data_IF_310394489401
#
_entry.id   IF_310394489401
#
_cell.length_a   1.000
_cell.length_b   1.000
_cell.length_c   1.000
_cell.angle_alpha   90.00
_cell.angle_beta   90.00
_cell.angle_gamma   90.00
#
_symmetry.space_group_name_H-M   'P 1'
#
loop_
_entity.id
_entity.type
_entity.pdbx_description
1 polymer ?
#
# COMPACT_ATOMS: atom_id res chain seq x y z
N UNK A 1 -12.85 -5.86 2.81
CA UNK A 1 -14.06 -7.05 2.90
C UNK A 1 -14.75 -7.00 4.26
N UNK A 2 -15.89 -7.37 4.44
CA UNK A 2 -16.36 -7.41 5.96
C UNK A 2 -15.84 -6.77 7.09
N UNK A 3 -15.41 -5.92 7.21
CA UNK A 3 -14.37 -5.16 8.16
C UNK A 3 -14.67 -3.79 8.38
N UNK A 4 -16.23 -3.67 8.34
CA UNK A 4 -16.90 -2.18 8.69
C UNK A 4 -16.28 -1.38 9.99
N UNK A 5 -16.09 -2.47 11.06
CA UNK A 5 -15.87 -1.83 12.47
C UNK A 5 -14.05 -1.02 12.34
N UNK A 6 -13.17 -2.17 11.71
CA UNK A 6 -11.78 -1.74 11.81
C UNK A 6 -11.82 -0.80 10.88
N UNK A 7 -12.42 -0.66 9.92
CA UNK A 7 -12.18 0.28 8.79
C UNK A 7 -13.32 1.89 9.50
N UNK A 8 -13.82 1.91 10.25
CA UNK A 8 -14.41 2.87 11.13
C UNK A 8 -14.00 3.27 11.95
N UNK A 9 -13.09 2.67 12.76
CA UNK A 9 -11.79 2.85 13.64
C UNK A 9 -10.43 4.14 13.07
N UNK A 10 -10.19 3.32 11.51
CA UNK A 10 -9.21 3.88 10.99
C UNK A 10 -9.57 5.37 10.82
N UNK A 11 -11.12 5.64 10.02
CA UNK A 11 -11.23 7.02 9.93
C UNK A 11 -11.77 8.24 10.50
N UNK A 12 -12.04 7.34 11.63
CA UNK A 12 -12.31 8.26 13.04
C UNK A 12 -11.01 8.84 13.09
N UNK A 13 -9.96 8.23 13.24
CA UNK A 13 -8.59 8.84 13.53
C UNK A 13 -7.99 10.04 12.66
N UNK A 14 -8.69 9.47 11.23
CA UNK A 14 -8.30 10.44 10.01
C UNK A 14 -9.00 11.67 9.91
N UNK A 15 -10.23 11.69 10.26
CA UNK A 15 -11.24 12.98 10.99
C UNK A 15 -10.51 13.69 11.29
N UNK A 16 -9.24 13.72 12.21
CA UNK A 16 -8.77 14.82 12.62
C UNK A 16 -7.37 14.94 12.13
N UNK A 17 -7.46 15.18 10.73
CA UNK A 17 -6.91 15.78 9.64
C UNK A 17 -7.80 16.12 8.21
N UNK A 18 -8.00 17.70 8.90
CA UNK A 18 -9.19 18.39 7.72
C UNK A 18 -8.91 18.10 6.60
N UNK A 19 -7.57 18.17 6.29
CA UNK A 19 -7.12 18.58 4.46
C UNK A 19 -7.30 16.87 4.01
N UNK A 20 -7.24 15.46 4.51
CA UNK A 20 -7.41 14.70 3.39
C UNK A 20 -8.69 14.38 2.88
N UNK A 21 -8.79 14.14 2.15
CA UNK A 21 -9.89 13.46 0.88
C UNK A 21 -9.50 11.56 1.21
N UNK A 22 -11.36 11.44 2.15
CA UNK A 22 -11.31 9.67 2.94
C UNK A 22 -11.68 9.38 1.62
N UNK A 23 -11.38 8.16 1.18
CA UNK A 23 -11.73 7.32 0.38
C UNK A 23 -11.66 5.51 0.65
N UNK A 24 -12.95 5.39 1.19
CA UNK A 24 -13.14 3.56 1.28
C UNK A 24 -13.49 2.90 0.28
N UNK A 25 -12.35 1.74 0.44
CA UNK A 25 -12.96 0.92 -0.69
C UNK A 25 -13.39 -0.01 -0.03
N UNK A 26 -14.74 -0.55 -0.55
CA UNK A 26 -15.63 -1.49 0.11
C UNK A 26 -15.45 -2.66 -1.25
N UNK A 27 -14.81 -3.41 -1.32
CA UNK A 27 -14.53 -4.81 -2.01
C UNK A 27 -15.54 -5.74 -1.71
N UNK A 28 -17.20 -5.84 -2.05
CA UNK A 28 -17.53 -7.09 -2.04
C UNK A 28 -18.27 -7.62 -0.78
N UNK A 29 -18.20 -6.74 0.10
CA UNK A 29 -18.89 -6.72 1.42
C UNK A 29 -20.40 -7.43 1.61
N UNK A 30 -20.64 -8.04 2.61
CA UNK A 30 -21.99 -8.25 2.76
C UNK A 30 -22.85 -7.07 3.21
N UNK A 31 -24.06 -7.02 2.96
CA UNK A 31 -25.08 -5.89 2.95
C UNK A 31 -25.28 -5.14 4.49
N UNK A 32 -24.75 -5.90 5.32
CA UNK A 32 -24.93 -4.99 6.74
C UNK A 32 -23.64 -4.39 6.71
N UNK A 33 -22.35 -4.37 6.32
CA UNK A 33 -21.19 -3.81 6.83
C UNK A 33 -21.00 -2.77 5.39
N UNK A 34 -21.73 -2.63 4.14
CA UNK A 34 -21.73 -2.13 3.24
C UNK A 34 -22.45 -1.04 4.01
N UNK A 35 -23.68 -1.21 4.30
CA UNK A 35 -24.62 -0.35 4.89
C UNK A 35 -23.92 0.61 6.38
N UNK A 36 -23.30 -0.69 6.78
CA UNK A 36 -22.82 0.09 7.95
C UNK A 36 -21.86 1.43 7.70
N UNK A 37 -21.00 0.99 6.39
CA UNK A 37 -20.17 2.15 6.31
C UNK A 37 -20.89 3.25 5.22
N UNK A 38 -21.65 3.08 4.53
CA UNK A 38 -22.54 4.19 3.68
C UNK A 38 -22.78 4.81 5.03
N UNK A 39 -23.76 4.92 6.21
CA UNK A 39 -24.38 5.52 7.41
C UNK A 39 -23.36 6.47 7.55
N UNK A 40 -22.03 5.90 7.64
CA UNK A 40 -20.74 6.18 8.69
C UNK A 40 -20.52 7.51 7.99
N UNK A 41 -20.11 7.07 6.64
CA UNK A 41 -19.13 8.14 5.87
C UNK A 41 -19.83 9.30 5.25
N UNK A 42 -20.45 10.42 6.23
CA UNK A 42 -21.14 11.55 6.05
C UNK A 42 -20.51 12.63 5.89
N UNK A 43 -19.18 12.69 5.75
CA UNK A 43 -18.50 14.22 5.94
C UNK A 43 -18.50 14.52 4.28
N UNK A 44 -18.55 15.96 3.77
CA UNK A 44 -18.53 15.95 2.27
C UNK A 44 -16.61 15.82 1.75
N UNK A 45 -15.40 15.14 2.60
CA UNK A 45 -14.40 14.96 2.06
C UNK A 45 -14.62 13.57 2.12
N UNK A 46 -15.33 12.38 2.49
CA UNK A 46 -15.75 11.10 3.11
C UNK A 46 -16.36 10.49 1.45
N UNK A 47 -15.83 9.30 0.98
CA UNK A 47 -16.30 8.57 -0.12
C UNK A 47 -16.09 7.30 0.25
N UNK A 48 -17.65 6.82 -0.40
CA UNK A 48 -17.25 5.01 -0.49
C UNK A 48 -17.18 4.40 -1.85
N UNK A 49 -16.65 3.93 -2.36
CA UNK A 49 -16.45 3.11 -3.58
C UNK A 49 -16.48 1.76 -3.07
N UNK A 50 -17.84 1.24 -3.79
CA UNK A 50 -18.31 -0.13 -4.02
C UNK A 50 -17.71 -0.91 -5.12
N UNK A 51 -16.63 -1.94 -5.05
CA UNK A 51 -16.56 -3.41 -6.13
C UNK A 51 -17.21 -4.48 -5.50
N UNK A 52 -16.81 -5.43 -6.37
CA UNK A 52 -16.90 -6.37 -6.39
C UNK A 52 -15.90 -7.63 -6.94
N UNK A 53 -15.23 -8.15 -5.37
CA UNK A 53 -13.92 -8.76 -5.75
C UNK A 53 -13.16 -8.50 -6.62
N UNK A 54 -12.96 -7.04 -7.02
CA UNK A 54 -11.74 -6.39 -8.29
C UNK A 54 -10.67 -6.74 -7.49
N UNK A 55 -10.24 -7.09 -6.38
CA UNK A 55 -9.03 -7.06 -5.04
C UNK A 55 -8.09 -5.97 -5.14
N UNK A 56 -7.58 -5.63 -4.21
CA UNK A 56 -6.72 -4.24 -3.79
C UNK A 56 -6.03 -3.56 -4.85
N UNK A 57 -5.06 -4.31 -5.24
CA UNK A 57 -4.20 -3.60 -6.31
C UNK A 57 -5.38 -3.09 -7.39
N UNK A 58 -6.21 -3.67 -8.01
CA UNK A 58 -6.82 -2.93 -9.25
C UNK A 58 -8.03 -1.84 -8.50
N UNK A 59 -8.19 -2.18 -7.13
CA UNK A 59 -8.85 -0.78 -6.69
C UNK A 59 -8.22 0.29 -6.30
N UNK A 60 -6.83 0.18 -5.40
CA UNK A 60 -6.36 1.39 -5.86
C UNK A 60 -5.81 1.90 -6.97
N UNK A 61 -5.59 0.80 -7.78
CA UNK A 61 -5.00 1.80 -9.12
C UNK A 61 -6.07 2.97 -9.65
N UNK A 62 -7.84 2.41 -9.75
CA UNK A 62 -8.48 2.71 -9.82
C UNK A 62 -8.49 4.06 -9.00
N UNK A 63 -8.96 4.06 -8.11
CA UNK A 63 -8.92 5.19 -6.68
C UNK A 63 -7.92 5.88 -7.21
N UNK A 64 -6.75 5.94 -7.19
CA UNK A 64 -5.48 7.22 -7.20
C UNK A 64 -5.62 7.65 -8.53
N UNK A 65 -6.50 7.20 -9.50
CA UNK A 65 -6.80 8.21 -10.58
C UNK A 65 -7.87 9.08 -10.81
N UNK A 66 -8.77 8.39 -9.56
CA UNK A 66 -10.09 9.89 -9.12
C UNK A 66 -10.41 10.23 -8.19
N UNK A 67 -9.16 9.98 -7.28
CA UNK A 67 -8.84 11.46 -6.60
C UNK A 67 -8.21 12.37 -6.55
N UNK A 68 -8.03 13.42 -5.78
CA UNK A 68 -7.56 15.23 -5.69
C UNK A 68 -6.55 15.13 -5.42
N UNK A 69 -5.64 14.20 -4.26
CA UNK A 69 -4.92 14.84 -3.23
C UNK A 69 -3.47 14.47 -4.10
N UNK A 70 -2.60 15.47 -3.79
CA UNK A 70 -1.27 15.05 -4.23
C UNK A 70 -0.22 14.23 -4.05
N UNK A 71 -0.35 13.72 -2.54
CA UNK A 71 0.17 12.25 -2.26
C UNK A 71 -1.30 11.69 -1.64
N UNK A 72 -1.04 9.96 -2.25
CA UNK A 72 -2.15 9.24 -1.95
C UNK A 72 -1.36 8.56 -0.60
N UNK A 73 -2.57 8.52 0.09
CA UNK A 73 -1.73 7.22 0.94
C UNK A 73 -2.61 5.91 0.96
N UNK A 74 -2.13 4.63 1.20
CA UNK A 74 -3.01 3.35 0.58
C UNK A 74 -2.55 2.91 2.16
N UNK A 75 -3.85 2.63 2.74
CA UNK A 75 -4.16 1.91 3.78
C UNK A 75 -4.28 0.72 4.12
N UNK A 76 -4.63 0.32 4.42
CA UNK A 76 -5.58 -1.23 4.85
C UNK A 76 -6.46 -1.28 6.36
N UNK A 77 -7.50 -1.97 6.31
CA UNK A 77 -8.34 -1.91 7.26
C UNK A 77 -7.96 -1.99 8.47
N UNK A 78 -6.96 -2.92 8.81
CA UNK A 78 -6.26 -3.30 10.21
C UNK A 78 -4.82 -2.45 10.63
N UNK A 79 -5.04 -1.13 10.09
CA UNK A 79 -3.98 -0.54 10.28
C UNK A 79 -4.49 0.33 11.61
N UNK A 80 -3.25 0.58 12.47
CA UNK A 80 -3.08 1.75 13.80
C UNK A 80 -2.23 2.23 14.06
N UNK A 81 -2.45 3.40 14.19
CA UNK A 81 -1.42 4.62 14.68
C UNK A 81 -1.77 5.52 15.56
N UNK A 82 -0.55 5.85 16.17
CA UNK A 82 -0.98 7.02 17.28
C UNK A 82 -1.34 8.02 17.05
N UNK A 83 -0.84 9.09 16.38
CA UNK A 83 -1.28 10.43 15.75
C UNK A 83 -0.97 10.59 14.05
N UNK A 84 -1.36 11.43 14.35
CA UNK A 84 -1.33 11.74 12.72
C UNK A 84 -0.31 12.62 12.02
N UNK A 85 1.34 12.70 12.91
CA UNK A 85 2.54 13.50 12.66
C UNK A 85 3.12 12.84 11.00
N UNK A 86 2.38 11.50 10.81
CA UNK A 86 3.04 10.76 10.14
C UNK A 86 2.44 11.34 8.37
N UNK A 87 1.62 12.15 8.85
CA UNK A 87 0.68 12.85 7.42
C UNK A 87 2.05 13.57 6.95
N UNK A 88 2.12 14.70 8.02
CA UNK A 88 3.24 15.63 7.92
C UNK A 88 4.87 15.83 7.47
N UNK A 89 5.02 14.62 7.93
CA UNK A 89 6.01 13.71 7.71
C UNK A 89 6.41 13.28 6.08
N UNK A 90 5.43 12.48 6.12
CA UNK A 90 5.28 12.18 4.45
C UNK A 90 5.47 13.16 3.29
N UNK A 91 4.67 14.43 3.71
CA UNK A 91 5.05 15.45 2.90
C UNK A 91 5.79 16.10 2.79
N UNK A 92 6.29 16.46 4.25
CA UNK A 92 8.04 17.18 4.27
C UNK A 92 8.77 16.19 3.26
N UNK A 93 8.87 14.56 3.28
CA UNK A 93 9.46 13.69 2.72
C UNK A 93 9.28 14.10 1.10
N UNK A 94 8.18 14.22 0.59
CA UNK A 94 8.04 14.50 -0.57
C UNK A 94 8.63 15.66 -1.26
N UNK A 95 8.46 16.71 -0.31
CA UNK A 95 8.53 18.06 -0.62
C UNK A 95 10.07 18.34 -0.97
N UNK A 96 11.00 17.48 -0.01
CA UNK A 96 12.47 17.70 0.31
C UNK A 96 12.77 17.06 -0.82
N UNK A 97 12.44 16.04 -1.59
CA UNK A 97 12.90 14.98 -2.47
C UNK A 97 11.84 14.88 -3.69
N UNK A 98 11.94 15.63 -4.53
CA UNK A 98 11.39 15.95 -5.73
C UNK A 98 11.13 14.62 -6.31
N UNK A 99 12.22 13.37 -6.67
CA UNK A 99 12.16 12.56 -7.20
C UNK A 99 11.45 11.36 -6.76
N UNK A 100 11.29 11.35 -5.06
CA UNK A 100 10.37 10.54 -4.41
C UNK A 100 9.13 10.17 -4.93
N UNK A 101 8.90 8.81 -5.74
CA UNK A 101 7.50 8.29 -5.82
C UNK A 101 6.39 7.78 -4.84
N UNK A 102 7.45 6.75 -4.39
CA UNK A 102 7.01 5.79 -3.09
C UNK A 102 7.76 6.33 -1.92
N UNK A 103 6.84 6.39 -0.76
CA UNK A 103 7.82 6.04 0.42
C UNK A 103 6.33 5.11 1.11
N UNK A 104 7.36 4.44 2.07
CA UNK A 104 6.63 3.35 3.27
C UNK A 104 7.01 3.83 4.69
N UNK A 105 6.00 3.37 5.30
CA UNK A 105 6.22 3.63 6.93
C UNK A 105 6.16 2.43 7.57
N UNK A 106 6.26 1.26 7.55
CA UNK A 106 5.94 0.01 8.63
C UNK A 106 7.41 -0.56 8.09
N UNK A 107 7.72 -1.71 6.62
CA UNK A 107 8.32 -2.71 6.27
C UNK A 107 8.75 -2.36 5.60
N UNK A 108 10.39 -2.44 5.26
CA UNK A 108 11.04 -2.99 3.94
C UNK A 108 11.20 -4.25 4.20
N UNK A 109 11.40 -4.50 2.72
CA UNK A 109 12.33 -5.81 2.67
C UNK A 109 13.68 -5.69 1.76
N UNK A 110 14.00 -6.84 1.56
CA UNK A 110 15.42 -6.95 0.64
C UNK A 110 15.00 -7.95 -0.26
N UNK A 111 15.40 -8.11 -1.15
CA UNK A 111 15.49 -9.94 -2.23
C UNK A 111 16.87 -9.49 -2.99
N UNK A 112 16.85 -11.29 -2.94
CA UNK A 112 18.14 -11.65 -3.84
C UNK A 112 17.26 -12.42 -4.53
N UNK A 113 18.12 -12.11 -6.19
CA UNK A 113 17.57 -13.23 -7.47
C UNK A 113 18.17 -14.56 -7.43
N UNK A 114 17.89 -15.54 -7.28
CA UNK A 114 18.31 -16.60 -7.53
C UNK A 114 18.34 -17.64 -8.69
N UNK A 115 19.20 -17.20 -9.61
CA UNK A 115 19.17 -17.57 -10.76
C UNK A 115 19.22 -19.08 -11.13
N UNK A 116 19.32 -19.70 -10.43
CA UNK A 116 18.89 -21.28 -10.18
C UNK A 116 17.57 -21.70 -10.67
N UNK A 117 16.62 -21.06 -9.23
CA UNK A 117 15.81 -21.53 -9.43
C UNK A 117 14.55 -20.54 -10.25
N UNK A 118 15.22 -19.76 -10.67
CA UNK A 118 14.22 -18.60 -11.47
C UNK A 118 13.86 -18.16 -11.29
N UNK A 119 13.50 -17.37 -9.52
CA UNK A 119 13.17 -16.42 -8.73
C UNK A 119 14.04 -15.42 -8.08
N UNK A 120 13.24 -14.55 -7.10
CA UNK A 120 13.34 -13.28 -6.57
C UNK A 120 12.99 -14.76 -5.44
N UNK A 121 14.34 -14.29 -4.00
CA UNK A 121 13.71 -14.61 -3.13
C UNK A 121 13.54 -13.13 -1.78
N UNK A 122 12.83 -13.28 -1.31
CA UNK A 122 12.73 -12.39 0.05
C UNK A 122 13.14 -12.78 1.39
N UNK A 123 14.21 -11.34 1.28
CA UNK A 123 14.93 -11.44 2.37
C UNK A 123 14.22 -10.43 3.61
N UNK A 124 13.36 -11.10 4.60
CA UNK A 124 13.28 -10.29 5.74
C UNK A 124 14.44 -9.69 6.64
N UNK A 125 14.33 -8.47 6.71
CA UNK A 125 15.27 -7.85 7.36
C UNK A 125 14.40 -6.44 8.48
N UNK A 126 15.19 -6.54 9.93
CA UNK A 126 14.68 -5.34 10.71
C UNK A 126 15.27 -4.32 9.78
N UNK A 127 13.89 -3.44 10.12
CA UNK A 127 14.39 -2.00 9.35
C UNK A 127 15.24 -1.39 10.04
N UNK A 128 15.94 -0.67 9.27
CA UNK A 128 17.12 0.02 10.23
C UNK A 128 17.03 0.71 11.54
N UNK A 129 17.70 0.23 12.50
CA UNK A 129 17.93 1.08 13.81
C UNK A 129 16.74 2.24 14.05
N UNK A 130 16.69 1.93 15.71
CA UNK A 130 16.02 2.82 16.17
C UNK A 130 16.45 4.57 15.96
N UNK A 131 17.53 4.75 15.25
CA UNK A 131 18.27 6.22 15.20
C UNK A 131 18.16 6.74 13.50
N UNK A 132 17.15 5.81 12.89
CA UNK A 132 17.06 6.84 11.71
C UNK A 132 15.82 7.13 11.11
N UNK A 133 15.09 7.97 10.86
CA UNK A 133 14.10 8.63 10.53
C UNK A 133 13.52 8.86 9.02
N UNK A 134 14.42 8.15 7.97
CA UNK A 134 14.61 7.94 6.79
C UNK A 134 15.35 7.99 5.97
N UNK A 135 15.14 6.52 5.10
CA UNK A 135 16.20 5.95 4.06
C UNK A 135 15.57 5.80 2.86
N UNK A 136 16.37 5.88 1.89
CA UNK A 136 15.90 5.41 0.58
C UNK A 136 16.20 3.93 0.35
N UNK A 137 15.09 3.17 0.05
CA UNK A 137 15.11 1.75 0.31
C UNK A 137 14.97 0.76 -0.99
N UNK A 138 15.15 -0.68 -1.55
CA UNK A 138 14.58 -0.86 -2.15
C UNK A 138 13.00 -1.01 -2.72
N UNK A 139 12.57 -1.30 -1.83
CA UNK A 139 10.83 -1.61 -1.46
C UNK A 139 10.29 -1.62 -0.44
N UNK A 140 9.26 -1.10 -0.23
CA UNK A 140 8.35 -0.62 1.00
C UNK A 140 6.89 -1.39 1.15
N UNK A 141 6.56 -2.05 1.97
CA UNK A 141 5.78 -2.89 2.11
C UNK A 141 3.80 -2.07 2.11
N UNK A 142 2.75 -2.03 1.75
CA UNK A 142 1.63 -1.24 2.14
C UNK A 142 1.65 -1.66 3.53
N UNK A 143 1.29 -1.06 5.18
CA UNK A 143 0.24 0.10 5.03
C UNK A 143 1.10 1.20 6.26
N UNK A 144 1.49 2.54 6.03
CA UNK A 144 1.32 2.73 5.08
C UNK A 144 1.98 2.79 3.95
N UNK A 145 1.49 3.14 2.62
CA UNK A 145 2.13 3.14 1.40
C UNK A 145 1.83 4.43 0.69
N UNK A 146 2.62 5.53 0.26
CA UNK A 146 2.13 6.48 0.23
C UNK A 146 2.83 6.76 -1.56
N UNK A 147 1.88 7.42 -2.48
CA UNK A 147 2.16 7.92 -3.86
C UNK A 147 2.47 8.97 -4.02
N UNK A 148 3.17 9.59 -4.57
CA UNK A 148 3.49 11.17 -5.21
C UNK A 148 2.51 11.02 -6.82
N UNK A 149 1.56 10.97 -6.34
CA UNK A 149 0.07 11.29 -7.60
C UNK A 149 0.94 11.51 -8.84
N UNK A 150 1.24 12.62 -8.97
CA UNK A 150 2.22 13.13 -10.48
C UNK A 150 3.24 11.89 -10.78
N UNK A 151 3.94 11.70 -10.06
CA UNK A 151 5.15 10.55 -10.41
C UNK A 151 4.36 9.47 -11.05
N UNK A 152 3.64 8.63 -10.29
CA UNK A 152 2.80 7.50 -10.26
C UNK A 152 1.95 7.52 -11.65
N UNK A 153 1.46 8.71 -11.91
CA UNK A 153 0.27 9.21 -13.20
C UNK A 153 1.14 9.31 -14.57
N UNK A 154 2.32 9.86 -14.58
CA UNK A 154 3.25 10.23 -15.55
C UNK A 154 4.12 9.07 -15.96
N UNK A 155 4.85 8.15 -14.77
CA UNK A 155 5.81 7.34 -15.17
C UNK A 155 5.48 6.40 -14.64
N UNK A 156 4.99 5.95 -13.59
CA UNK A 156 4.84 4.66 -12.91
C UNK A 156 2.98 3.86 -14.00
N UNK A 157 2.33 5.17 -14.47
CA UNK A 157 1.38 4.28 -14.99
C UNK A 157 -0.19 3.70 -14.28
N UNK A 158 0.75 2.78 -13.61
CA UNK A 158 -0.27 2.06 -13.39
C UNK A 158 0.09 0.84 -11.75
N UNK A 159 -0.75 0.08 -11.21
CA UNK A 159 -0.35 -0.90 -10.45
C UNK A 159 -0.39 -2.45 -11.36
N UNK A 160 0.75 -3.25 -11.60
CA UNK A 160 0.71 -4.38 -12.43
C UNK A 160 -1.05 -4.84 -12.07
N UNK A 161 -1.79 -5.73 -13.12
CA UNK A 161 -3.06 -6.42 -12.61
C UNK A 161 -2.79 -7.49 -12.09
N UNK A 162 -1.70 -8.24 -13.38
CA UNK A 162 -1.09 -9.71 -13.54
C UNK A 162 -0.50 -10.25 -11.75
N UNK A 163 -0.51 -9.21 -11.42
CA UNK A 163 0.14 -9.55 -9.38
C UNK A 163 -1.18 -9.68 -8.88
N UNK A 164 -2.37 -9.87 -9.13
CA UNK A 164 -3.78 -9.71 -8.74
C UNK A 164 -3.71 -11.77 -8.32
N UNK A 165 -4.08 -11.96 -7.83
CA UNK A 165 -5.16 -11.34 -6.58
C UNK A 165 -4.70 -10.50 -5.42
N UNK A 166 -2.99 -10.74 -5.10
CA UNK A 166 -2.33 -10.37 -4.18
C UNK A 166 -0.74 -10.86 -4.06
N UNK A 167 -0.01 -10.57 -3.44
CA UNK A 167 1.04 -10.46 -3.22
C UNK A 167 2.54 -10.02 -4.58
N UNK A 168 3.31 -9.37 -3.85
CA UNK A 168 4.53 -8.99 -4.78
C UNK A 168 3.84 -7.46 -6.13
N UNK A 169 2.25 -7.02 -5.98
CA UNK A 169 2.50 -6.01 -6.65
C UNK A 169 3.09 -4.55 -6.29
N UNK A 170 2.93 -4.54 -4.90
CA UNK A 170 4.27 -3.74 -4.14
C UNK A 170 5.53 -3.43 -4.37
N UNK A 171 6.38 -4.59 -3.92
CA UNK A 171 7.47 -5.01 -4.81
C UNK A 171 7.98 -4.59 -6.24
N UNK A 172 6.84 -5.22 -7.03
CA UNK A 172 7.21 -4.60 -8.45
C UNK A 172 7.06 -3.14 -8.64
N UNK A 173 6.01 -2.65 -8.37
CA UNK A 173 5.56 -1.17 -8.07
C UNK A 173 7.37 -0.13 -8.01
N UNK A 174 7.41 -0.81 -6.75
CA UNK A 174 8.83 -0.14 -6.11
C UNK A 174 10.02 -0.53 -7.14
N UNK A 175 10.34 -2.00 -7.61
CA UNK A 175 11.24 -1.68 -8.91
C UNK A 175 11.43 -0.98 -10.03
N UNK A 176 10.31 -1.23 -10.47
CA UNK A 176 9.45 -0.03 -11.56
C UNK A 176 9.80 1.95 -11.78
N UNK A 177 9.53 1.87 -10.18
CA UNK A 177 9.51 3.42 -9.49
C UNK A 177 11.10 3.25 -9.96
N UNK A 178 12.72 2.54 -9.29
CA UNK A 178 13.98 2.42 -9.46
C UNK A 178 13.82 2.27 -10.60
N UNK A 179 13.94 1.59 -11.66
CA UNK A 179 13.80 1.75 -13.25
C UNK A 179 13.75 2.91 -13.94
N UNK A 180 12.75 3.27 -13.73
CA UNK A 180 11.80 4.89 -14.29
C UNK A 180 12.81 6.00 -13.59
N UNK A 181 14.10 6.23 -13.21
CA UNK A 181 14.80 7.36 -12.53
C UNK A 181 14.12 7.70 -11.08
N UNK A 182 12.92 7.57 -10.90
CA UNK A 182 12.03 8.18 -9.05
C UNK A 182 12.89 7.18 -8.02
N UNK A 183 12.58 7.50 -6.83
CA UNK A 183 13.14 6.91 -5.48
C UNK A 183 12.05 6.22 -4.58
N UNK A 184 12.61 5.55 -4.22
CA UNK A 184 11.38 4.69 -3.29
C UNK A 184 12.00 4.80 -1.53
N UNK A 185 11.50 5.28 -1.19
CA UNK A 185 11.74 5.96 0.78
C UNK A 185 11.28 5.04 1.75
N UNK A 186 12.12 4.62 2.55
CA UNK A 186 11.52 4.65 4.21
C UNK A 186 11.25 5.24 5.07
N UNK A 187 10.50 6.08 5.84
CA UNK A 187 10.15 6.79 7.19
C UNK A 187 9.68 6.11 8.58
N UNK A 188 10.38 6.39 9.74
CA UNK A 188 9.72 6.34 10.79
C UNK A 188 7.88 6.77 11.15
N UNK A 189 7.47 5.77 11.29
CA UNK A 189 5.79 6.56 11.76
C UNK A 189 5.94 5.07 12.84
N UNK A 190 4.29 5.53 13.41
CA UNK A 190 4.06 4.61 14.45
C UNK A 190 2.81 3.49 14.02
N UNK A 191 2.95 2.93 13.00
CA UNK A 191 1.86 2.20 12.37
C UNK A 191 2.37 0.56 13.22
N UNK A 192 1.11 0.27 13.23
CA UNK A 192 1.02 -0.98 13.95
C UNK A 192 -0.37 -2.26 13.37
N UNK A 193 -0.29 -2.98 13.33
CA UNK A 193 -1.74 -3.70 12.81
C UNK A 193 -2.53 -4.06 13.90
N UNK A 194 -4.27 -3.90 14.12
CA UNK A 194 -4.93 -3.98 14.75
C UNK A 194 -5.16 -5.65 15.24
N UNK A 195 -5.29 -6.48 13.94
CA UNK A 195 -5.24 -7.87 14.08
C UNK A 195 -4.25 -8.70 12.90
N UNK A 196 -3.80 -9.07 13.54
CA UNK A 196 -3.19 -10.40 12.10
C UNK A 196 -4.26 -10.62 11.10
N UNK A 197 -3.91 -10.31 10.31
CA UNK A 197 -5.17 -9.79 9.21
C UNK A 197 -4.84 -9.69 7.47
N UNK A 198 -5.71 -10.12 6.83
CA UNK A 198 -5.69 -10.69 5.40
C UNK A 198 -5.09 -12.00 5.20
N UNK A 199 -5.06 -12.17 3.60
CA UNK A 199 -5.33 -13.44 2.80
C UNK A 199 -3.71 -14.31 3.25
N UNK A 200 -2.86 -13.65 4.02
CA UNK A 200 -1.68 -14.43 4.73
C UNK A 200 -1.94 -15.25 5.92
N UNK A 201 -2.83 -14.93 6.93
CA UNK A 201 -3.11 -16.09 8.02
C UNK A 201 -4.11 -17.27 7.10
N UNK A 202 -4.01 -17.30 5.59
CA UNK A 202 -5.10 -18.58 4.99
C UNK A 202 -3.88 -19.00 4.11
N UNK A 203 -2.63 -19.50 5.39
CA UNK A 203 -1.45 -20.21 4.58
C UNK A 203 -1.79 -21.58 4.11
N UNK A 204 -2.66 -21.54 2.80
CA UNK A 204 -3.28 -23.16 1.77
C UNK A 204 -2.71 -22.73 0.53
N UNK A 205 -2.64 -23.57 0.36
CA UNK A 205 -2.25 -24.18 -1.08
C UNK A 205 -2.36 -23.09 -2.37
N UNK A 206 -3.53 -22.70 -2.56
CA UNK A 206 -3.88 -21.16 -2.91
C UNK A 206 -2.90 -20.17 -3.04
N UNK A 207 -3.05 -20.08 -1.24
CA UNK A 207 -1.71 -18.96 -1.29
C UNK A 207 -0.45 -18.71 -1.41
N UNK A 208 0.29 -20.20 -1.63
CA UNK A 208 1.33 -20.40 -1.59
C UNK A 208 1.65 -20.42 -3.07
N UNK A 209 0.62 -21.17 -3.83
CA UNK A 209 0.50 -21.34 -5.08
C UNK A 209 1.01 -19.41 -5.94
N UNK A 210 -0.20 -18.88 -5.19
CA UNK A 210 -0.18 -17.33 -6.08
C UNK A 210 1.31 -16.75 -5.53
N UNK A 211 1.59 -17.00 -4.61
CA UNK A 211 3.05 -16.44 -4.30
C UNK A 211 4.43 -17.11 -4.89
N UNK A 212 4.47 -18.17 -5.08
CA UNK A 212 5.33 -18.86 -6.02
C UNK A 212 5.26 -18.11 -7.87
N UNK A 213 4.02 -18.43 -7.92
CA UNK A 213 3.43 -17.23 -9.55
C UNK A 213 4.36 -16.24 -9.78
N UNK A 214 3.41 -15.17 -8.55
CA UNK A 214 4.43 -13.75 -8.65
C UNK A 214 5.38 -13.74 -8.17
N UNK A 215 6.65 -14.63 -7.39
CA UNK A 215 8.24 -14.36 -7.38
C UNK A 215 8.67 -14.75 -8.46
N UNK A 216 8.58 -15.89 -9.25
CA UNK A 216 8.46 -16.41 -10.60
C UNK A 216 8.87 -15.18 -11.47
N UNK A 217 7.48 -14.57 -11.62
CA UNK A 217 7.08 -13.88 -12.62
C UNK A 217 7.64 -12.04 -12.32
N UNK A 218 8.07 -11.90 -11.05
CA UNK A 218 9.16 -10.73 -10.80
C UNK A 218 10.27 -10.67 -11.54
N UNK A 219 11.08 -11.99 -11.60
CA UNK A 219 12.33 -12.73 -12.22
C UNK A 219 12.36 -12.76 -13.32
N UNK A 220 11.15 -13.02 -14.35
CA UNK A 220 10.81 -12.80 -15.41
C UNK A 220 10.84 -11.18 -15.85
N UNK A 221 10.49 -10.69 -15.30
CA UNK A 221 10.56 -8.85 -15.56
C UNK A 221 11.62 -8.44 -15.35
N UNK A 222 12.50 -8.73 -14.35
CA UNK A 222 13.68 -8.15 -13.76
C UNK A 222 14.92 -8.75 -13.48
N UNK A 223 14.86 -10.20 -13.90
CA UNK A 223 16.15 -10.64 -13.81
C UNK A 223 17.72 -10.24 -14.50
N UNK A 224 17.69 -9.36 -15.33
CA UNK A 224 18.77 -8.87 -16.40
C UNK A 224 18.77 -7.32 -15.79
#
# INVERSE_FOLDING_TARGET
HNKSVQVKHVVNKLRNYPRAEIVVIDDGSDYNHHISLMRFLNRGNEFLLRANDLYENVMYDKTIRMVNGRFVALLQDDDDFKDLSWVDDAVFYFEKYPELAILGGRDCLDFAIDKQKGRFDILDYDLPTKDIDFCFVPHVNRAPMWLNRSLFLEKLKHIDFDFAPFQFDDVELCLRTWLNGCQVGWYKTGFSSLSAGGMRIWNNAFTQEQCEKNICKLYDLYSD
#
